data_IF_833988974805
#
_entry.id   IF_833988974805
#
_cell.length_a   1.000
_cell.length_b   1.000
_cell.length_c   1.000
_cell.angle_alpha   90.00
_cell.angle_beta   90.00
_cell.angle_gamma   90.00
#
_symmetry.space_group_name_H-M   'P 1'
#
loop_
_entity.id
_entity.type
_entity.pdbx_description
1 polymer ?
#
# COMPACT_ATOMS: atom_id res chain seq x y z
N UNK A 1 -20.60 22.83 26.58
CA UNK A 1 -19.42 21.89 26.59
C UNK A 1 -19.44 21.04 25.60
N UNK A 2 -18.78 20.48 24.61
CA UNK A 2 -18.62 19.28 23.91
C UNK A 2 -18.51 18.07 24.63
N UNK A 3 -20.02 17.56 25.03
CA UNK A 3 -19.95 16.58 25.37
C UNK A 3 -19.67 14.65 25.25
N UNK A 4 -19.27 14.80 23.65
CA UNK A 4 -18.97 13.84 23.43
C UNK A 4 -18.66 13.51 21.91
N UNK A 5 -17.94 13.02 21.41
CA UNK A 5 -18.20 12.55 19.51
C UNK A 5 -17.95 11.25 19.58
N UNK A 6 -18.85 11.10 18.81
CA UNK A 6 -19.09 9.26 18.54
C UNK A 6 -18.90 9.34 17.04
N UNK A 7 -18.81 7.99 16.47
CA UNK A 7 -18.10 7.09 15.42
C UNK A 7 -18.58 5.96 15.24
N UNK A 8 -18.50 4.85 14.47
CA UNK A 8 -18.24 3.23 13.98
C UNK A 8 -17.19 3.22 14.07
N UNK A 9 -16.38 3.55 13.83
CA UNK A 9 -14.43 3.48 13.98
C UNK A 9 -13.41 4.24 14.03
N UNK A 10 -12.55 4.00 14.81
CA UNK A 10 -11.59 5.18 14.96
C UNK A 10 -11.60 6.56 14.40
N UNK A 11 -11.41 6.29 13.35
CA UNK A 11 -11.32 7.62 11.48
C UNK A 11 -12.40 8.03 12.12
N UNK A 12 -13.57 7.73 12.04
CA UNK A 12 -14.98 8.75 12.39
C UNK A 12 -14.32 9.37 13.40
N UNK A 13 -14.29 8.89 14.57
CA UNK A 13 -13.99 9.25 15.80
C UNK A 13 -13.04 11.03 15.60
N UNK A 14 -11.81 10.19 15.42
CA UNK A 14 -10.86 11.40 14.19
C UNK A 14 -11.14 12.86 13.55
N UNK A 15 -11.54 11.71 12.99
CA UNK A 15 -12.71 13.26 11.45
C UNK A 15 -13.19 13.82 12.10
N UNK A 16 -14.44 13.40 13.49
CA UNK A 16 -15.07 14.19 14.19
C UNK A 16 -14.48 15.47 15.00
N UNK A 17 -13.49 14.56 15.84
CA UNK A 17 -12.48 15.46 16.15
C UNK A 17 -11.92 16.52 15.63
N UNK A 18 -11.30 16.01 14.37
CA UNK A 18 -10.73 17.56 13.48
C UNK A 18 -11.98 17.98 12.96
N UNK A 19 -13.11 17.66 12.21
CA UNK A 19 -14.08 18.80 12.53
C UNK A 19 -14.34 19.77 13.07
N UNK A 20 -14.26 19.15 14.59
CA UNK A 20 -14.51 20.05 15.59
C UNK A 20 -13.57 21.40 15.95
N UNK A 21 -12.71 20.84 15.95
CA UNK A 21 -11.03 21.58 16.02
C UNK A 21 -10.85 22.57 14.79
N UNK A 22 -11.29 21.97 13.35
CA UNK A 22 -11.41 23.01 12.24
C UNK A 22 -12.47 23.90 12.50
N UNK A 23 -13.94 23.95 12.69
CA UNK A 23 -15.00 24.60 12.47
C UNK A 23 -15.53 25.46 13.72
N UNK A 24 -15.05 24.49 14.92
CA UNK A 24 -15.45 25.40 16.32
C UNK A 24 -14.76 26.11 16.95
N UNK A 25 -13.01 25.20 16.99
CA UNK A 25 -11.68 25.91 17.29
C UNK A 25 -10.92 26.92 16.29
N UNK A 26 -11.48 26.61 15.04
CA UNK A 26 -10.45 27.54 14.35
C UNK A 26 -9.19 26.95 14.18
N UNK A 27 -8.75 25.68 14.17
CA UNK A 27 -8.01 25.07 14.41
C UNK A 27 -7.02 24.27 12.89
N UNK A 28 -6.00 24.44 12.64
CA UNK A 28 -5.46 23.50 11.38
C UNK A 28 -4.32 22.60 11.44
N UNK A 29 -4.46 21.62 11.11
CA UNK A 29 -3.71 20.30 10.74
C UNK A 29 -3.59 20.23 9.45
N UNK A 30 -2.03 20.11 9.04
CA UNK A 30 -1.37 19.91 7.95
C UNK A 30 0.25 18.91 7.70
N UNK A 31 0.74 18.75 6.96
CA UNK A 31 1.96 18.29 7.22
C UNK A 31 3.01 19.65 7.76
N UNK A 32 4.04 18.72 8.66
CA UNK A 32 5.01 20.22 9.11
C UNK A 32 5.55 20.37 7.87
N UNK A 33 5.65 20.01 7.29
CA UNK A 33 6.62 21.36 5.97
C UNK A 33 5.37 21.96 5.45
N UNK A 34 4.59 22.11 5.16
CA UNK A 34 3.08 23.02 5.05
C UNK A 34 1.86 23.68 5.87
N UNK A 35 2.50 23.49 7.08
CA UNK A 35 2.59 24.88 8.42
C UNK A 35 1.87 24.07 9.86
N UNK A 36 2.38 22.67 9.33
CA UNK A 36 1.72 21.50 11.17
C UNK A 36 0.76 22.05 11.18
N UNK A 37 0.48 21.49 12.88
CA UNK A 37 -0.38 21.96 13.49
C UNK A 37 -0.39 22.87 14.20
N UNK A 38 -1.17 23.92 13.80
CA UNK A 38 -2.08 24.97 14.12
C UNK A 38 -2.44 25.03 15.29
N UNK A 39 -2.34 25.06 16.30
CA UNK A 39 -3.49 24.67 17.28
C UNK A 39 -3.49 25.91 18.85
N UNK A 40 -3.09 27.17 18.16
CA UNK A 40 -2.94 27.67 19.29
C UNK A 40 -4.43 29.13 19.41
N UNK A 41 -4.83 28.61 18.59
CA UNK A 41 -6.84 29.17 18.88
C UNK A 41 -7.52 28.16 19.12
N UNK A 42 -7.47 27.08 20.08
CA UNK A 42 -7.74 26.22 20.62
C UNK A 42 -7.90 26.23 21.95
N UNK A 43 -9.13 26.80 22.56
CA UNK A 43 -9.18 27.61 23.84
C UNK A 43 -9.03 26.12 24.85
N UNK A 44 -8.19 26.38 26.17
CA UNK A 44 -8.35 25.21 27.12
C UNK A 44 -9.42 24.44 27.14
N UNK A 45 -9.34 23.26 28.09
CA UNK A 45 -10.51 22.42 27.64
C UNK A 45 -12.02 22.37 28.92
N UNK A 46 -11.85 23.88 29.83
CA UNK A 46 -12.60 23.85 30.45
C UNK A 46 -13.76 24.98 29.37
N UNK A 47 -13.14 25.87 28.45
CA UNK A 47 -13.72 26.91 27.54
C UNK A 47 -13.99 26.73 26.23
N UNK A 48 -13.84 25.37 25.69
CA UNK A 48 -14.17 24.63 24.52
C UNK A 48 -15.53 25.17 24.15
N UNK A 49 -15.60 25.62 23.23
CA UNK A 49 -17.01 25.87 21.86
C UNK A 49 -17.76 24.75 22.33
N UNK A 50 -19.13 24.98 22.98
CA UNK A 50 -20.66 24.28 22.95
C UNK A 50 -21.20 24.08 21.54
N UNK A 51 -20.63 23.02 20.73
CA UNK A 51 -22.28 22.39 19.86
C UNK A 51 -23.41 22.50 20.30
N UNK A 52 -24.18 23.11 18.90
CA UNK A 52 -25.61 23.01 19.49
C UNK A 52 -26.19 22.08 20.25
N UNK A 53 -27.34 21.75 21.20
CA UNK A 53 -27.83 20.62 21.94
C UNK A 53 -28.75 19.33 20.59
N UNK A 54 -28.93 19.83 19.50
CA UNK A 54 -29.12 18.98 18.76
C UNK A 54 -28.15 17.99 17.88
N UNK A 55 -26.97 18.51 18.22
CA UNK A 55 -25.95 17.49 17.79
C UNK A 55 -25.52 18.00 16.35
N UNK A 56 -24.63 17.75 15.98
CA UNK A 56 -23.96 17.68 14.65
C UNK A 56 -23.63 16.38 13.91
N UNK A 57 -24.34 15.66 12.82
CA UNK A 57 -24.42 14.32 12.56
C UNK A 57 -23.69 14.56 11.21
N UNK A 58 -22.31 13.78 10.88
CA UNK A 58 -21.65 13.82 9.40
C UNK A 58 -21.77 13.02 8.73
N UNK A 59 -22.10 12.57 7.84
CA UNK A 59 -22.27 10.74 7.28
C UNK A 59 -21.06 11.02 6.32
N UNK A 60 -20.29 10.15 5.58
CA UNK A 60 -19.69 10.00 4.61
C UNK A 60 -20.65 9.72 3.46
N UNK A 61 -20.20 10.54 2.38
CA UNK A 61 -21.12 10.38 1.30
C UNK A 61 -20.60 8.85 0.06
N UNK A 62 -19.07 8.55 0.15
CA UNK A 62 -18.97 7.18 0.13
C UNK A 62 -18.18 5.87 0.62
N UNK A 63 -18.34 4.83 0.86
CA UNK A 63 -17.61 3.87 1.62
C UNK A 63 -16.24 3.73 2.15
N UNK A 64 -15.72 4.70 1.03
CA UNK A 64 -14.42 4.56 1.14
C UNK A 64 -13.89 5.59 0.54
N UNK A 65 -12.77 6.45 1.26
CA UNK A 65 -11.84 7.49 0.85
C UNK A 65 -10.12 6.72 1.01
N UNK A 66 -9.87 6.89 -0.09
CA UNK A 66 -8.55 6.48 -0.41
C UNK A 66 -7.47 7.33 -0.03
N UNK A 67 -6.73 7.07 -0.17
CA UNK A 67 -5.53 8.06 0.00
C UNK A 67 -3.84 7.45 -0.79
N UNK A 68 -3.22 8.01 -1.15
CA UNK A 68 -1.75 7.88 -1.86
C UNK A 68 -1.73 7.23 -3.31
N UNK A 69 -0.94 7.59 -3.97
CA UNK A 69 -0.60 6.75 -5.10
C UNK A 69 0.64 5.76 -4.97
N UNK A 70 0.73 4.65 -6.00
CA UNK A 70 1.80 3.87 -5.89
C UNK A 70 3.47 4.55 -5.72
N UNK A 71 3.54 5.66 -6.73
CA UNK A 71 4.75 6.49 -7.28
C UNK A 71 5.46 6.81 -5.57
N UNK A 72 4.15 7.30 -4.59
CA UNK A 72 4.52 8.34 -3.65
C UNK A 72 5.37 7.78 -2.63
N UNK A 73 5.38 5.76 -2.78
CA UNK A 73 6.27 5.47 -1.96
C UNK A 73 7.89 5.71 -2.05
N UNK A 74 7.96 6.29 -3.57
CA UNK A 74 9.65 6.67 -3.84
C UNK A 74 9.44 8.19 -3.87
N UNK A 75 8.40 8.58 -4.29
CA UNK A 75 8.78 10.16 -4.24
C UNK A 75 8.93 10.89 -2.84
N UNK A 76 8.19 10.38 -1.74
CA UNK A 76 7.84 11.16 -0.59
C UNK A 76 7.99 10.10 0.01
N UNK A 77 7.95 8.81 0.79
CA UNK A 77 8.16 8.10 1.90
C UNK A 77 9.26 7.48 2.01
N UNK A 78 10.22 7.26 0.23
CA UNK A 78 11.37 6.21 0.64
C UNK A 78 12.28 6.19 1.84
N UNK A 79 11.95 7.44 2.16
CA UNK A 79 13.14 7.70 3.93
C UNK A 79 12.62 7.97 4.88
N UNK A 80 11.08 7.41 5.10
CA UNK A 80 10.73 7.63 5.97
C UNK A 80 10.93 6.56 7.47
N UNK A 81 10.89 7.29 8.65
CA UNK A 81 10.69 6.02 9.51
C UNK A 81 9.73 6.02 10.26
N UNK A 82 9.46 5.48 11.16
CA UNK A 82 8.23 4.94 12.37
C UNK A 82 7.44 6.12 12.34
N UNK A 83 8.58 6.84 13.20
CA UNK A 83 7.91 8.32 13.86
C UNK A 83 6.87 9.28 12.39
N UNK A 84 7.31 9.35 11.62
CA UNK A 84 7.16 10.51 10.21
C UNK A 84 5.61 9.23 9.89
N UNK A 85 5.87 8.28 9.78
CA UNK A 85 4.87 7.15 9.12
C UNK A 85 3.39 6.99 10.59
N UNK A 86 3.75 7.25 11.48
CA UNK A 86 2.43 7.41 12.67
C UNK A 86 2.22 8.55 12.95
N UNK A 87 2.47 9.59 12.15
CA UNK A 87 2.08 11.34 12.45
C UNK A 87 1.28 11.20 10.95
N UNK A 88 1.63 10.08 9.84
CA UNK A 88 1.24 9.88 8.27
C UNK A 88 -0.37 9.46 8.54
N UNK A 89 -0.29 8.34 9.16
CA UNK A 89 -1.64 7.52 9.41
C UNK A 89 -2.14 8.27 10.89
N UNK A 90 -2.21 9.17 11.31
CA UNK A 90 -3.08 9.67 12.28
C UNK A 90 -3.41 10.86 11.34
N UNK A 91 -2.36 11.89 10.49
CA UNK A 91 -3.39 12.91 9.94
C UNK A 91 -3.88 11.99 8.81
N UNK A 92 -4.07 10.88 8.07
CA UNK A 92 -4.89 10.30 7.74
C UNK A 92 -5.90 9.73 8.15
N UNK A 93 -6.44 9.49 9.35
CA UNK A 93 -7.89 9.14 10.16
C UNK A 93 -8.18 10.62 10.38
N UNK A 94 -7.47 11.83 11.08
CA UNK A 94 -8.19 13.06 11.33
C UNK A 94 -8.81 13.54 9.38
N UNK A 95 -8.22 13.47 8.47
CA UNK A 95 -8.85 13.31 7.10
C UNK A 95 -10.08 12.45 6.89
N UNK A 96 -10.18 11.24 7.87
CA UNK A 96 -10.73 10.58 7.53
C UNK A 96 -11.41 9.44 6.49
N UNK A 97 -9.13 9.42 6.05
CA UNK A 97 -8.90 8.05 5.38
C UNK A 97 -9.43 7.05 6.00
N UNK A 98 -9.71 6.02 4.97
CA UNK A 98 -10.13 4.69 5.75
C UNK A 98 -9.64 3.37 4.63
N UNK A 99 -8.86 3.81 3.66
CA UNK A 99 -8.46 2.85 2.57
C UNK A 99 -7.31 3.66 1.68
N UNK A 100 -6.17 3.40 2.62
CA UNK A 100 -5.18 3.48 2.24
C UNK A 100 -4.17 2.69 1.94
N UNK A 101 -3.08 2.98 0.79
CA UNK A 101 -2.38 1.70 0.24
C UNK A 101 -0.86 1.42 1.46
N UNK A 102 -0.35 0.23 1.41
CA UNK A 102 0.64 0.35 1.96
C UNK A 102 1.16 -0.89 1.52
N UNK A 103 2.28 -0.22 0.70
CA UNK A 103 3.22 -0.87 0.07
C UNK A 103 4.68 -0.79 0.53
N UNK A 104 4.88 -0.90 1.47
CA UNK A 104 5.84 -0.79 2.21
C UNK A 104 6.65 -2.31 2.49
N UNK A 105 8.19 -2.44 2.34
CA UNK A 105 8.53 -3.72 2.82
C UNK A 105 8.63 -5.27 1.77
N UNK A 106 7.50 -5.25 0.75
CA UNK A 106 6.80 -5.73 -0.28
C UNK A 106 8.28 -6.95 -1.04
N UNK A 107 9.38 -6.06 -1.16
CA UNK A 107 10.64 -7.10 -1.27
C UNK A 107 11.06 -7.56 -0.89
N UNK A 108 10.96 -7.68 0.64
CA UNK A 108 11.62 -8.72 1.68
C UNK A 108 10.44 -9.97 1.60
N UNK A 109 8.97 -9.65 0.64
CA UNK A 109 8.27 -11.03 0.78
C UNK A 109 8.39 -11.44 -0.84
N UNK A 110 9.04 -10.93 -1.60
CA UNK A 110 9.38 -11.18 -2.68
C UNK A 110 10.47 -11.98 -2.54
N UNK A 111 11.62 -11.79 -1.70
CA UNK A 111 12.86 -12.43 -1.37
C UNK A 111 12.88 -13.99 -1.21
N UNK A 112 11.68 -13.81 -0.10
CA UNK A 112 10.98 -14.70 -0.03
C UNK A 112 10.40 -16.07 -0.80
N UNK A 113 9.60 -15.41 -1.21
CA UNK A 113 8.75 -16.65 -2.18
C UNK A 113 10.00 -16.77 -3.55
N UNK A 114 10.94 -15.74 -3.88
CA UNK A 114 11.73 -16.70 -4.85
C UNK A 114 12.59 -17.33 -3.84
N UNK A 115 13.03 -17.17 -2.79
CA UNK A 115 13.86 -18.16 -2.39
C UNK A 115 13.40 -19.23 -2.32
N UNK A 116 11.97 -19.79 -1.66
CA UNK A 116 11.26 -21.04 -2.51
C UNK A 116 11.49 -21.58 -3.82
N UNK A 117 11.61 -20.55 -4.78
CA UNK A 117 11.80 -20.81 -5.93
C UNK A 117 13.56 -21.20 -6.46
N UNK A 118 13.80 -21.85 -5.41
CA UNK A 118 15.35 -21.96 -5.56
C UNK A 118 16.41 -21.22 -6.33
N UNK A 119 16.03 -19.74 -5.96
CA UNK A 119 16.15 -18.59 -7.00
C UNK A 119 17.14 -17.90 -5.87
N UNK A 120 18.46 -17.59 -6.14
CA UNK A 120 19.38 -17.47 -5.16
C UNK A 120 18.98 -15.54 -4.84
N UNK A 121 19.39 -15.34 -4.33
CA UNK A 121 19.90 -13.93 -3.39
C UNK A 121 20.40 -12.95 -4.54
N UNK A 122 21.63 -13.36 -5.17
CA UNK A 122 22.55 -12.78 -6.08
C UNK A 122 21.50 -12.90 -7.20
N UNK A 123 20.84 -13.60 -7.57
CA UNK A 123 20.03 -13.51 -8.65
C UNK A 123 18.72 -12.86 -8.56
N UNK A 124 18.98 -12.12 -7.45
CA UNK A 124 17.72 -10.79 -7.00
C UNK A 124 18.66 -9.35 -7.42
N UNK A 125 19.83 -10.01 -7.03
CA UNK A 125 20.51 -7.85 -7.35
C UNK A 125 20.08 -7.06 -8.56
N UNK A 126 19.70 -8.14 -9.65
CA UNK A 126 19.10 -7.28 -11.07
C UNK A 126 17.93 -6.56 -11.07
N UNK A 127 16.80 -7.81 -10.21
CA UNK A 127 15.46 -8.06 -10.19
C UNK A 127 15.15 -6.36 -9.52
N UNK A 128 15.56 -6.11 -8.14
CA UNK A 128 14.51 -5.20 -7.81
C UNK A 128 15.69 -3.45 -7.98
N UNK A 129 14.81 -2.52 -8.03
CA UNK A 129 14.63 -1.05 -7.61
C UNK A 129 16.12 -0.75 -6.67
N UNK A 130 16.70 0.75 -6.75
CA UNK A 130 17.02 1.18 -5.38
C UNK A 130 15.80 1.75 -4.79
N UNK A 131 16.16 2.24 -3.31
CA UNK A 131 14.76 2.91 -1.96
C UNK A 131 14.08 4.05 -3.36
N UNK A 132 14.40 4.78 -3.78
CA UNK A 132 14.12 5.77 -4.48
C UNK A 132 13.05 5.60 -5.87
N UNK A 133 13.78 3.89 -6.13
CA UNK A 133 13.05 3.82 -7.60
C UNK A 133 11.77 2.72 -7.69
N UNK A 134 11.39 2.46 -6.23
CA UNK A 134 11.30 0.81 -5.98
C UNK A 134 9.40 1.21 -6.35
N UNK A 135 8.95 2.20 -6.24
CA UNK A 135 7.40 2.00 -7.28
C UNK A 135 7.74 1.45 -9.15
N UNK A 136 8.80 2.20 -9.67
CA UNK A 136 8.47 1.93 -10.77
C UNK A 136 9.15 0.16 -11.31
N UNK A 137 10.14 0.32 -10.20
CA UNK A 137 10.57 -1.47 -10.31
C UNK A 137 9.16 -2.15 -10.05
N UNK A 138 8.22 -2.44 -8.97
CA UNK A 138 6.87 -2.84 -8.53
C UNK A 138 5.76 -2.83 -9.23
N UNK A 139 6.14 -1.94 -10.88
CA UNK A 139 4.98 -2.05 -11.69
C UNK A 139 5.89 -2.49 -12.87
N UNK A 140 6.86 -2.83 -12.91
CA UNK A 140 8.07 -3.52 -13.82
C UNK A 140 8.60 -2.38 -14.80
N UNK A 141 8.29 -1.17 -15.18
CA UNK A 141 8.48 -0.27 -15.45
C UNK A 141 10.06 -0.09 -15.88
N UNK A 142 11.13 -0.68 -14.53
CA UNK A 142 12.23 -0.40 -14.02
C UNK A 142 12.77 -1.96 -12.95
N UNK A 143 14.27 -2.20 -13.19
CA UNK A 143 14.76 -2.94 -12.88
C UNK A 143 16.54 -2.70 -12.59
N UNK A 144 17.05 -3.11 -11.64
CA UNK A 144 18.48 -3.02 -10.84
C UNK A 144 18.75 -1.94 -10.90
N UNK A 145 17.80 -0.63 -11.01
CA UNK A 145 18.20 1.18 -11.44
C UNK A 145 18.37 1.50 -9.47
N UNK A 146 19.77 1.21 -9.51
CA UNK A 146 19.74 2.75 -8.06
C UNK A 146 20.09 1.57 -6.95
N UNK A 147 20.10 -0.07 -7.17
CA UNK A 147 20.08 -1.40 -6.67
C UNK A 147 21.41 -1.55 -6.46
N UNK A 148 22.25 -2.84 -5.95
CA UNK A 148 20.63 -3.72 -5.33
C UNK A 148 20.51 -3.22 -4.01
N UNK A 149 19.40 -3.66 -3.31
CA UNK A 149 18.77 -3.33 -2.31
C UNK A 149 19.67 -4.28 -0.83
N UNK A 150 20.11 -3.49 0.37
CA UNK A 150 20.81 -3.91 0.93
C UNK A 150 20.25 -5.15 2.01
N UNK A 151 19.73 -6.23 2.18
CA UNK A 151 19.71 -7.26 3.65
C UNK A 151 18.69 -6.30 4.74
N UNK A 152 19.79 -5.10 5.06
CA UNK A 152 19.35 -4.24 6.18
C UNK A 152 17.92 -3.66 5.55
N UNK A 153 17.81 -3.06 4.76
CA UNK A 153 16.73 -2.34 4.06
C UNK A 153 15.47 -3.55 4.25
N UNK A 154 16.04 -4.19 3.52
CA UNK A 154 14.96 -5.44 3.47
C UNK A 154 14.25 -5.94 4.62
N UNK A 155 14.75 -5.93 5.84
CA UNK A 155 14.42 -6.34 7.35
C UNK A 155 14.00 -4.91 7.56
N UNK A 156 14.52 -4.01 7.75
CA UNK A 156 13.80 -3.01 8.61
C UNK A 156 12.98 -2.27 7.77
N UNK A 157 12.32 -2.23 6.20
CA UNK A 157 11.06 -2.13 5.84
C UNK A 157 10.05 -3.04 6.11
N UNK A 158 10.59 -4.48 6.26
CA UNK A 158 9.12 -5.60 6.86
C UNK A 158 8.91 -5.25 8.23
N UNK A 159 10.64 -4.44 9.05
CA UNK A 159 9.90 -4.89 10.22
C UNK A 159 8.76 -3.17 10.78
N UNK A 160 8.96 -1.62 9.51
CA UNK A 160 8.36 -0.91 9.43
C UNK A 160 6.92 -1.27 9.04
N UNK A 161 6.63 -2.07 8.34
CA UNK A 161 4.91 -2.15 7.33
C UNK A 161 4.52 -2.97 8.81
N UNK A 162 4.87 -3.90 9.27
CA UNK A 162 4.18 -5.14 10.46
C UNK A 162 3.60 -3.22 11.77
N UNK A 163 4.24 -2.44 11.57
CA UNK A 163 4.03 -1.04 12.72
C UNK A 163 2.91 -0.47 11.93
N UNK A 164 3.25 0.21 10.57
CA UNK A 164 2.41 0.59 9.44
C UNK A 164 0.71 0.37 10.10
N UNK A 165 0.87 -1.40 9.09
CA UNK A 165 -0.77 -2.41 9.13
C UNK A 165 -1.07 -2.26 10.52
N UNK A 166 -0.41 -2.54 11.97
CA UNK A 166 -0.79 -2.51 13.00
C UNK A 166 -1.59 -1.38 13.35
N UNK A 167 -1.27 -0.04 13.28
CA UNK A 167 -1.63 1.53 13.38
C UNK A 167 -2.84 1.57 12.47
N UNK A 168 -2.83 1.36 10.79
CA UNK A 168 -3.68 1.23 10.44
C UNK A 168 -4.95 0.50 10.42
N UNK A 169 -4.79 -0.38 11.44
CA UNK A 169 -6.24 -2.07 11.67
C UNK A 169 -6.64 -1.01 13.23
N UNK A 170 -5.49 -0.70 13.97
CA UNK A 170 -6.14 -0.13 15.25
C UNK A 170 -7.33 0.98 15.22
N UNK A 171 -6.86 1.87 14.35
CA UNK A 171 -7.99 3.07 13.67
C UNK A 171 -8.92 2.44 12.93
N UNK A 172 -8.88 1.05 12.69
CA UNK A 172 -10.35 0.55 11.64
C UNK A 172 -10.02 1.14 10.07
N UNK A 173 -8.94 1.27 9.60
CA UNK A 173 -8.32 1.08 8.45
C UNK A 173 -8.31 0.17 7.43
N UNK A 174 -8.55 0.10 6.25
CA UNK A 174 -8.44 -1.20 5.66
C UNK A 174 -7.47 -0.65 4.46
N UNK A 175 -5.81 -1.39 4.86
CA UNK A 175 -5.47 -1.16 4.09
C UNK A 175 -5.20 -2.14 2.71
N UNK A 176 -4.77 -1.42 1.39
CA UNK A 176 -4.38 -1.91 0.12
C UNK A 176 -3.31 -2.42 0.01
N UNK A 177 -3.01 -3.85 -0.19
CA UNK A 177 -1.49 -4.64 -0.35
C UNK A 177 -1.34 -4.93 -1.31
N UNK A 178 0.30 -5.10 -1.47
CA UNK A 178 0.29 -5.65 -3.24
C UNK A 178 0.13 -7.03 -3.70
N UNK A 179 0.02 -7.31 -4.71
CA UNK A 179 -0.04 -8.61 -5.39
C UNK A 179 0.50 -9.02 -6.60
N UNK A 180 0.36 -10.21 -6.51
CA UNK A 180 1.44 -10.81 -7.71
C UNK A 180 0.67 -9.99 -8.98
N UNK A 181 1.44 -9.45 -10.14
CA UNK A 181 1.14 -9.16 -10.98
C UNK A 181 1.45 -9.60 -12.54
N UNK A 182 2.88 -10.74 -12.09
CA UNK A 182 3.26 -11.29 -13.15
C UNK A 182 4.67 -10.86 -13.82
N UNK A 183 5.62 -9.49 -13.04
CA UNK A 183 6.40 -9.16 -13.38
C UNK A 183 7.42 -10.82 -12.55
N UNK A 184 8.84 -10.62 -13.45
CA UNK A 184 9.44 -11.60 -12.59
C UNK A 184 10.92 -11.72 -12.72
N UNK A 185 12.17 -12.07 -12.52
CA UNK A 185 13.40 -11.59 -12.05
C UNK A 185 13.64 -12.89 -13.62
N UNK A 186 14.74 -13.05 -14.02
CA UNK A 186 15.02 -13.35 -15.59
C UNK A 186 15.70 -14.84 -14.75
N UNK A 187 16.15 -15.30 -13.61
CA UNK A 187 16.61 -16.49 -13.36
C UNK A 187 15.38 -17.60 -12.93
N UNK A 188 14.24 -16.84 -12.59
CA UNK A 188 13.38 -17.54 -13.12
C UNK A 188 12.68 -18.48 -14.31
N UNK A 189 13.68 -17.95 -15.52
CA UNK A 189 13.25 -19.48 -16.85
C UNK A 189 14.70 -19.65 -16.87
N UNK A 190 15.88 -20.16 -15.99
CA UNK A 190 16.23 -21.07 -15.57
C UNK A 190 15.91 -21.91 -14.44
N UNK A 191 14.93 -21.57 -13.97
CA UNK A 191 14.65 -22.57 -12.61
C UNK A 191 13.39 -23.59 -13.53
N UNK A 192 12.21 -22.82 -14.25
CA UNK A 192 11.66 -23.09 -15.40
C UNK A 192 11.69 -22.99 -16.78
N UNK A 193 11.91 -23.89 -17.57
CA UNK A 193 12.38 -23.26 -18.93
C UNK A 193 11.36 -23.66 -20.17
N UNK A 194 10.25 -24.54 -19.51
CA UNK A 194 8.94 -24.13 -20.01
C UNK A 194 7.80 -22.72 -19.32
N UNK A 195 8.30 -22.45 -18.37
CA UNK A 195 7.38 -21.53 -18.57
C UNK A 195 7.19 -20.34 -19.59
N UNK A 196 6.33 -19.59 -20.17
CA UNK A 196 6.09 -18.41 -21.18
C UNK A 196 6.38 -17.62 -20.75
N UNK A 197 7.71 -16.92 -20.77
CA UNK A 197 8.31 -15.25 -20.05
C UNK A 197 8.21 -14.25 -21.55
N UNK A 198 7.29 -13.54 -21.74
CA UNK A 198 7.87 -12.77 -22.68
C UNK A 198 8.57 -11.02 -22.36
N UNK A 199 9.77 -10.81 -22.97
CA UNK A 199 10.12 -9.21 -22.59
C UNK A 199 10.05 -8.47 -22.99
N UNK A 200 8.80 -7.60 -22.37
CA UNK A 200 8.44 -6.07 -22.80
C UNK A 200 9.87 -5.19 -23.55
N UNK A 201 8.85 -4.22 -23.93
CA UNK A 201 9.63 -3.10 -24.47
C UNK A 201 10.26 -2.04 -23.36
N UNK A 202 10.54 -1.30 -23.83
CA UNK A 202 11.17 0.18 -23.05
C UNK A 202 10.37 1.07 -22.66
N UNK A 203 10.43 0.93 -21.30
CA UNK A 203 9.44 2.47 -20.99
C UNK A 203 9.42 3.63 -21.04
N UNK A 204 10.70 4.12 -21.51
CA UNK A 204 11.28 5.94 -21.27
C UNK A 204 12.30 6.14 -22.12
N UNK A 205 13.10 4.93 -22.72
CA UNK A 205 14.37 5.78 -23.29
C UNK A 205 14.77 4.19 -24.13
N UNK A 206 15.14 4.34 -24.87
CA UNK A 206 16.23 3.15 -26.24
C UNK A 206 17.44 2.90 -25.46
N UNK A 207 18.49 3.45 -24.58
CA UNK A 207 19.43 3.00 -24.00
C UNK A 207 19.77 2.68 -22.58
N UNK A 208 18.18 2.88 -22.13
CA UNK A 208 18.05 2.56 -20.62
C UNK A 208 17.22 1.26 -21.16
N UNK A 209 18.28 -0.21 -20.90
CA UNK A 209 17.33 -1.54 -21.30
C UNK A 209 17.50 -2.20 -19.89
N UNK A 210 16.18 -1.69 -19.51
CA UNK A 210 15.32 -2.42 -18.61
C UNK A 210 15.00 -4.12 -18.98
N UNK A 211 15.82 -5.28 -18.66
CA UNK A 211 15.13 -5.60 -18.84
C UNK A 211 13.64 -6.43 -18.72
N UNK A 212 12.37 -5.64 -18.57
CA UNK A 212 11.32 -6.46 -18.35
C UNK A 212 10.72 -7.78 -19.27
N UNK A 213 10.76 -8.53 -17.70
CA UNK A 213 10.48 -10.32 -18.47
C UNK A 213 8.95 -10.57 -17.19
N UNK A 214 8.12 -9.89 -18.26
CA UNK A 214 6.39 -10.39 -17.43
C UNK A 214 6.34 -12.07 -18.39
N UNK A 215 6.17 -13.01 -17.34
CA UNK A 215 5.25 -13.99 -17.57
C UNK A 215 3.68 -13.78 -18.54
N UNK A 216 3.89 -13.57 -19.58
CA UNK A 216 3.16 -13.63 -20.23
C UNK A 216 2.00 -14.84 -20.20
N UNK A 217 1.00 -15.09 -19.61
CA UNK A 217 -0.04 -15.41 -19.86
C UNK A 217 -0.92 -15.45 -20.77
N UNK A 218 -0.61 -14.95 -22.14
CA UNK A 218 -1.57 -14.56 -23.14
C UNK A 218 -2.89 -15.47 -23.34
N UNK A 219 -2.83 -16.87 -22.60
CA UNK A 219 -3.92 -17.48 -22.14
C UNK A 219 -3.84 -18.00 -21.13
N UNK A 220 -5.34 -17.03 -20.02
CA UNK A 220 -4.84 -17.08 -18.67
C UNK A 220 -5.97 -18.19 -18.58
N UNK A 221 -5.70 -19.41 -18.79
CA UNK A 221 -6.08 -20.37 -18.94
C UNK A 221 -6.07 -20.93 -16.81
N UNK A 222 -6.91 -21.09 -16.15
CA UNK A 222 -6.54 -20.74 -14.53
C UNK A 222 -5.36 -22.54 -13.79
N UNK A 223 -5.09 -23.36 -15.26
CA UNK A 223 -4.02 -24.26 -15.24
C UNK A 223 -2.90 -24.23 -15.13
N UNK A 224 -2.17 -22.61 -15.50
CA UNK A 224 -0.95 -22.23 -15.49
C UNK A 224 -0.71 -22.65 -14.01
N UNK A 225 -0.19 -23.76 -13.50
CA UNK A 225 0.51 -24.45 -12.22
C UNK A 225 1.43 -23.17 -11.59
N UNK A 226 2.25 -22.50 -12.90
CA UNK A 226 3.23 -21.58 -12.08
C UNK A 226 2.77 -20.12 -11.68
N UNK A 227 1.72 -19.83 -11.81
CA UNK A 227 0.48 -18.48 -11.81
C UNK A 227 0.14 -18.70 -10.18
N UNK A 228 -0.52 -20.06 -10.56
CA UNK A 228 -1.36 -20.28 -9.70
C UNK A 228 -0.28 -20.89 -8.00
N UNK A 229 0.68 -21.11 -8.21
CA UNK A 229 1.65 -20.70 -7.62
C UNK A 229 2.47 -19.87 -6.83
N UNK A 230 2.58 -19.12 -7.48
CA UNK A 230 3.38 -17.52 -7.46
C UNK A 230 1.77 -17.00 -6.38
N UNK A 231 0.82 -16.49 -6.93
CA UNK A 231 -0.24 -16.39 -5.87
C UNK A 231 -0.34 -17.04 -5.06
N UNK A 232 -0.56 -17.84 -4.63
CA UNK A 232 -0.69 -18.94 -3.56
C UNK A 232 0.53 -18.86 -2.56
N UNK A 233 1.74 -18.88 -3.28
CA UNK A 233 2.82 -18.68 -2.12
C UNK A 233 2.85 -17.36 -1.50
N UNK A 234 2.40 -16.28 -2.29
CA UNK A 234 2.81 -15.15 -2.31
C UNK A 234 1.56 -14.83 -1.12
N UNK A 235 0.54 -15.03 -1.30
CA UNK A 235 -1.00 -15.16 -0.35
C UNK A 235 -0.82 -16.40 1.19
N UNK A 236 0.00 -17.09 0.91
CA UNK A 236 0.57 -17.90 2.26
C UNK A 236 1.67 -17.22 2.75
N UNK A 237 2.41 -16.27 2.38
CA UNK A 237 3.81 -16.33 2.85
C UNK A 237 3.41 -15.97 4.66
N UNK A 238 4.14 -16.66 5.82
CA UNK A 238 4.05 -16.30 6.70
C UNK A 238 3.79 -14.97 7.23
N UNK A 239 5.17 -14.18 6.69
CA UNK A 239 4.75 -12.91 7.01
C UNK A 239 3.23 -12.11 6.61
N UNK A 240 2.73 -12.80 5.29
CA UNK A 240 1.60 -12.22 5.15
C UNK A 240 0.34 -12.55 5.89
N UNK A 241 0.66 -13.39 6.67
CA UNK A 241 -0.30 -14.09 7.69
C UNK A 241 -0.72 -12.82 8.89
N UNK A 242 -0.02 -11.78 8.88
CA UNK A 242 0.07 -10.69 9.90
C UNK A 242 -1.01 -10.00 9.28
N UNK A 243 -1.24 -9.74 8.32
CA UNK A 243 -2.64 -9.04 7.15
C UNK A 243 -3.76 -9.82 7.38
N UNK A 244 -4.87 -9.30 8.31
CA UNK A 244 -6.22 -9.56 8.98
C UNK A 244 -6.87 -10.25 7.22
N UNK A 245 -7.08 -11.55 7.45
CA UNK A 245 -7.80 -12.38 6.65
C UNK A 245 -9.22 -11.30 6.24
N UNK A 246 -9.29 -10.66 6.71
CA UNK A 246 -10.94 -9.92 6.69
C UNK A 246 -10.53 -8.62 5.37
N UNK A 247 -9.31 -8.01 4.81
CA UNK A 247 -8.51 -7.18 4.29
C UNK A 247 -8.22 -7.55 3.49
N UNK A 248 -9.00 -7.83 2.19
CA UNK A 248 -8.35 -8.71 1.10
C UNK A 248 -8.83 -7.84 -0.34
N UNK A 249 -8.05 -6.66 -0.52
CA UNK A 249 -8.05 -5.91 -1.21
C UNK A 249 -6.51 -5.68 -1.81
N UNK A 250 -5.93 -6.33 -2.72
CA UNK A 250 -5.10 -6.77 -3.86
C UNK A 250 -4.98 -5.39 -4.51
N UNK A 251 -3.59 -5.30 -5.17
CA UNK A 251 -3.53 -4.46 -6.01
C UNK A 251 -2.72 -4.94 -7.13
N UNK A 252 -2.76 -5.18 -8.48
CA UNK A 252 -1.98 -6.17 -9.52
C UNK A 252 -1.14 -5.05 -10.11
N UNK A 253 -0.14 -4.41 -10.20
CA UNK A 253 -0.02 -3.64 -11.42
C UNK A 253 0.65 -4.26 -12.66
N UNK A 254 -0.02 -4.75 -13.35
CA UNK A 254 0.84 -5.30 -14.89
C UNK A 254 0.26 -3.94 -16.06
N UNK A 255 1.05 -3.03 -16.47
CA UNK A 255 0.38 -2.51 -17.46
C UNK A 255 -0.17 -0.83 -16.73
N UNK A 256 0.34 0.19 -16.46
CA UNK A 256 0.44 1.51 -15.78
C UNK A 256 -0.77 1.95 -16.48
N UNK A 257 -1.04 2.04 -17.78
CA UNK A 257 -1.51 2.84 -19.15
C UNK A 257 -3.21 1.75 -19.06
N UNK A 258 -3.79 0.74 -18.30
CA UNK A 258 -4.84 0.44 -18.35
C UNK A 258 -5.49 0.20 -16.15
N UNK A 259 -4.88 0.89 -15.41
CA UNK A 259 -4.79 0.76 -13.97
C UNK A 259 -6.01 2.11 -13.78
N UNK A 260 -6.33 2.67 -14.36
CA UNK A 260 -7.03 4.14 -14.19
C UNK A 260 -8.70 3.60 -14.27
N UNK A 261 -8.72 2.34 -15.36
CA UNK A 261 -9.92 1.75 -15.47
C UNK A 261 -10.54 0.87 -14.64
N UNK A 262 -9.46 -0.18 -13.87
CA UNK A 262 -9.51 -1.35 -13.03
C UNK A 262 -10.24 -0.71 -11.45
N UNK A 263 -9.77 0.48 -11.17
CA UNK A 263 -10.25 0.81 -9.85
C UNK A 263 -11.51 1.49 -9.81
N UNK A 264 -12.11 0.95 -11.40
CA UNK A 264 -13.71 1.38 -11.26
C UNK A 264 -14.55 0.11 -11.49
N UNK A 265 -13.86 -0.91 -11.70
CA UNK A 265 -14.58 -2.56 -11.66
C UNK A 265 -14.39 -3.09 -10.48
N UNK A 266 -15.27 -3.89 -9.13
CA UNK A 266 -14.92 -4.16 -8.58
C UNK A 266 -15.57 -5.39 -8.89
N UNK A 267 -15.86 -5.83 -9.81
CA UNK A 267 -16.20 -7.07 -10.31
C UNK A 267 -15.15 -8.44 -10.36
N UNK A 268 -14.47 -8.05 -10.12
CA UNK A 268 -13.31 -9.12 -9.61
C UNK A 268 -13.18 -9.60 -8.28
N UNK A 269 -13.22 -8.57 -6.82
CA UNK A 269 -13.50 -8.95 -5.71
C UNK A 269 -14.44 -9.92 -5.19
N UNK A 270 -15.81 -9.81 -6.04
CA UNK A 270 -17.34 -10.61 -5.92
C UNK A 270 -16.94 -12.31 -5.13
N UNK A 271 -16.11 -13.06 -6.28
CA UNK A 271 -15.66 -14.21 -5.67
C UNK A 271 -15.69 -14.24 -4.70
N UNK A 272 -14.48 -13.79 -4.27
CA UNK A 272 -13.50 -14.19 -2.99
C UNK A 272 -14.63 -13.60 -1.54
N UNK A 273 -15.94 -13.27 -1.33
CA UNK A 273 -16.75 -12.66 0.14
C UNK A 273 -17.29 -13.81 -0.04
N UNK A 274 -17.85 -15.21 -0.88
CA UNK A 274 -19.25 -15.90 -1.45
C UNK A 274 -18.14 -17.62 -0.51
N UNK A 275 -17.18 -17.32 -0.43
CA UNK A 275 -16.35 -18.62 -0.40
C UNK A 275 -16.43 -18.86 0.82
N UNK A 276 -17.49 -18.07 2.02
CA UNK A 276 -17.38 -18.17 3.76
C UNK A 276 -18.54 -17.94 4.07
N UNK A 277 -19.45 -18.83 3.69
CA UNK A 277 -21.06 -18.83 4.35
C UNK A 277 -21.47 -20.48 4.01
#
# INVERSE_FOLDING_TARGET
MLRRISGTTAVDILSGLHWYLKYWCGAHISWSKTGGAQLTSVPDPGSLPAVQDAGVVVKRPVPWSYYQNAVTSSYTFAWWDWERWEKEIDWMALQGINLPLAFTGQEAIWQKVFKNFNISTSSLDDFFGGPAFLAWSRMGNLHKWGGPLPQSWLDQQLILQKKILARMYELGMTPVLPAFSGNVPASLKHVFPSAKISRLGNWRAPDLQFLQLVACFSNASPHCLTFNLFTLFFRRAPDLLFFNPLTFIFSPCCFVFNFFSLLLDFSFIRPVLQAGA
#
